data_IF_444420829678
#
_entry.id   IF_444420829678
#
_cell.length_a   1.000
_cell.length_b   1.000
_cell.length_c   1.000
_cell.angle_alpha   90.00
_cell.angle_beta   90.00
_cell.angle_gamma   90.00
#
_symmetry.space_group_name_H-M   'P 1'
#
loop_
_entity.id
_entity.type
_entity.pdbx_description
1 polymer ?
#
# COMPACT_ATOMS: atom_id res chain seq x y z
N UNK A 1 -23.23 -1.73 19.50
CA UNK A 1 -21.76 -1.01 18.85
C UNK A 1 -20.85 -1.98 18.64
N UNK A 2 -20.20 -2.42 19.54
CA UNK A 2 -19.17 -3.34 19.31
C UNK A 2 -19.40 -4.35 18.33
N UNK A 3 -20.32 -5.11 17.94
CA UNK A 3 -20.60 -6.25 17.05
C UNK A 3 -20.35 -5.38 15.71
N UNK A 4 -20.93 -4.22 15.67
CA UNK A 4 -21.05 -3.29 14.63
C UNK A 4 -19.39 -3.35 13.92
N UNK A 5 -18.92 -2.42 14.71
CA UNK A 5 -17.54 -2.40 14.44
C UNK A 5 -16.80 -3.79 14.13
N UNK A 6 -16.81 -4.63 14.80
CA UNK A 6 -15.68 -6.03 14.56
C UNK A 6 -16.80 -6.61 13.22
N UNK A 7 -18.23 -6.44 13.14
CA UNK A 7 -18.37 -6.68 11.53
C UNK A 7 -17.73 -5.92 10.53
N UNK A 8 -17.40 -4.81 9.92
CA UNK A 8 -16.94 -3.41 9.54
C UNK A 8 -15.65 -4.39 9.47
N UNK A 9 -14.41 -4.76 10.26
CA UNK A 9 -13.22 -4.91 10.65
C UNK A 9 -13.75 -6.11 9.92
N UNK A 10 -14.03 -7.02 10.14
CA UNK A 10 -13.79 -8.49 9.66
C UNK A 10 -14.20 -8.57 7.64
N UNK A 11 -14.89 -7.17 7.49
CA UNK A 11 -15.58 -7.27 6.04
C UNK A 11 -14.21 -6.85 5.69
N UNK A 12 -13.46 -5.43 6.04
CA UNK A 12 -12.33 -4.73 5.79
C UNK A 12 -10.79 -5.92 5.82
N UNK A 13 -11.01 -6.53 5.96
CA UNK A 13 -10.53 -7.51 6.23
C UNK A 13 -10.66 -8.84 4.97
N UNK A 14 -11.96 -9.27 5.15
CA UNK A 14 -12.01 -10.35 3.80
C UNK A 14 -12.32 -10.38 2.88
N UNK A 15 -12.81 -8.91 2.40
CA UNK A 15 -12.93 -8.47 0.79
C UNK A 15 -11.65 -8.05 0.22
N UNK A 16 -10.63 -8.47 0.43
CA UNK A 16 -9.41 -8.09 0.16
C UNK A 16 -8.79 -9.59 -0.25
N UNK A 17 -9.54 -10.61 0.47
CA UNK A 17 -9.57 -11.77 0.48
C UNK A 17 -9.80 -12.54 -1.28
N UNK A 18 -11.47 -11.94 -1.03
CA UNK A 18 -12.09 -12.19 -2.08
C UNK A 18 -11.45 -11.61 -3.38
N UNK A 19 -10.90 -10.59 -3.31
CA UNK A 19 -10.34 -10.12 -4.91
C UNK A 19 -9.39 -10.71 -5.30
N UNK A 20 -8.37 -10.79 -4.14
CA UNK A 20 -6.76 -11.03 -4.55
C UNK A 20 -6.36 -12.09 -4.35
N UNK A 21 -6.97 -13.06 -3.94
CA UNK A 21 -6.69 -14.54 -3.75
C UNK A 21 -7.20 -15.57 -4.52
N UNK A 22 -7.04 -15.77 -5.92
CA UNK A 22 -7.29 -16.84 -6.38
C UNK A 22 -7.70 -18.21 -6.25
N UNK A 23 -8.39 -18.50 -4.92
CA UNK A 23 -8.92 -19.50 -4.57
C UNK A 23 -10.29 -19.88 -4.77
N UNK A 24 -10.70 -21.12 -5.87
CA UNK A 24 -12.36 -21.51 -5.70
C UNK A 24 -12.21 -22.41 -5.03
N UNK A 25 -13.75 -22.66 -4.68
CA UNK A 25 -14.31 -24.26 -4.01
C UNK A 25 -15.45 -24.73 -4.29
N UNK A 26 -15.62 -25.73 -5.08
CA UNK A 26 -16.75 -26.19 -5.98
C UNK A 26 -17.19 -26.99 -4.97
N UNK A 27 -18.25 -26.68 -4.76
CA UNK A 27 -19.49 -27.41 -3.86
C UNK A 27 -19.14 -28.98 -4.09
N UNK A 28 -19.29 -29.78 -2.80
CA UNK A 28 -19.80 -31.10 -3.11
C UNK A 28 -21.38 -31.52 -3.63
N UNK A 29 -21.12 -32.34 -4.16
CA UNK A 29 -22.74 -33.10 -4.48
C UNK A 29 -23.57 -33.16 -3.34
N UNK A 30 -24.56 -32.85 -3.60
CA UNK A 30 -25.53 -33.15 -2.79
C UNK A 30 -26.07 -34.62 -3.15
N UNK A 31 -25.91 -35.32 -2.29
CA UNK A 31 -26.40 -37.29 -2.08
C UNK A 31 -28.47 -37.24 -1.71
N UNK A 32 -28.82 -37.65 -2.67
CA UNK A 32 -30.02 -38.00 -2.68
C UNK A 32 -31.30 -36.48 -3.49
N UNK A 33 -32.61 -36.95 -2.83
CA UNK A 33 -33.45 -35.97 -3.17
C UNK A 33 -34.51 -35.51 -2.06
N UNK A 34 -34.70 -36.31 -0.55
CA UNK A 34 -34.98 -35.97 0.14
C UNK A 34 -35.22 -35.10 0.49
N UNK A 35 -35.93 -34.99 2.15
CA UNK A 35 -36.23 -33.19 2.31
C UNK A 35 -34.84 -32.22 2.64
N UNK A 36 -33.65 -33.14 3.80
CA UNK A 36 -32.17 -32.30 3.75
C UNK A 36 -32.01 -32.24 2.39
N UNK A 37 -31.99 -32.62 1.57
CA UNK A 37 -31.82 -32.69 -0.02
C UNK A 37 -31.56 -31.55 -0.52
N UNK A 38 -33.50 -31.09 -0.32
CA UNK A 38 -33.83 -30.15 -0.65
C UNK A 38 -33.57 -28.83 -0.18
N UNK A 39 -33.79 -29.03 1.44
CA UNK A 39 -33.39 -27.62 1.85
C UNK A 39 -31.47 -27.06 1.63
N UNK A 40 -31.20 -27.94 1.06
CA UNK A 40 -29.40 -28.02 0.93
C UNK A 40 -29.35 -27.18 -0.03
N UNK A 41 -30.22 -27.56 -1.04
CA UNK A 41 -30.24 -27.46 -2.63
C UNK A 41 -30.92 -25.55 -2.34
N UNK A 42 -31.66 -25.45 -1.66
CA UNK A 42 -32.18 -24.22 -1.67
C UNK A 42 -31.36 -23.01 -1.00
N UNK A 43 -30.17 -24.06 0.00
CA UNK A 43 -29.29 -22.50 0.66
C UNK A 43 -28.07 -22.20 -0.53
N UNK A 44 -28.06 -23.33 -0.99
CA UNK A 44 -26.96 -23.17 -2.54
C UNK A 44 -27.25 -22.76 -3.90
N UNK A 45 -28.68 -22.53 -4.03
CA UNK A 45 -28.96 -21.36 -4.96
C UNK A 45 -28.42 -20.41 -5.09
N UNK A 46 -27.70 -19.47 -4.44
CA UNK A 46 -27.30 -18.36 -4.30
C UNK A 46 -25.03 -18.67 -3.95
N UNK A 47 -24.68 -19.76 -4.00
CA UNK A 47 -23.39 -19.89 -3.92
C UNK A 47 -22.90 -20.14 -4.92
N UNK A 48 -22.00 -19.00 -4.97
CA UNK A 48 -20.56 -18.85 -6.04
C UNK A 48 -19.25 -19.77 -5.49
N UNK A 49 -19.06 -20.54 -6.45
CA UNK A 49 -17.32 -21.14 -6.46
C UNK A 49 -16.69 -20.04 -6.06
N UNK A 50 -16.32 -18.68 -6.20
CA UNK A 50 -15.82 -17.52 -6.01
C UNK A 50 -16.34 -17.13 -4.64
N UNK A 51 -15.48 -16.53 -3.96
CA UNK A 51 -15.44 -15.72 -2.35
C UNK A 51 -15.56 -16.20 -1.35
N UNK A 52 -15.31 -18.38 -1.40
CA UNK A 52 -15.41 -19.13 -0.55
C UNK A 52 -14.60 -18.56 0.92
N UNK A 53 -13.29 -18.12 0.16
CA UNK A 53 -12.19 -17.94 0.61
C UNK A 53 -12.01 -16.65 1.73
N UNK A 54 -12.41 -16.65 3.09
CA UNK A 54 -12.58 -17.01 4.46
C UNK A 54 -13.89 -17.57 4.50
N UNK A 55 -14.15 -18.11 4.97
CA UNK A 55 -15.86 -19.02 5.06
C UNK A 55 -16.54 -17.92 5.82
N UNK A 56 -17.65 -16.91 5.10
CA UNK A 56 -18.00 -16.06 5.74
C UNK A 56 -19.09 -16.47 6.79
N UNK A 57 -19.84 -17.20 7.22
CA UNK A 57 -20.49 -18.02 7.95
C UNK A 57 -19.95 -18.25 9.13
N UNK A 58 -18.84 -18.85 9.26
CA UNK A 58 -18.36 -19.05 10.21
C UNK A 58 -17.49 -17.94 11.28
N UNK A 59 -17.33 -16.76 10.35
CA UNK A 59 -16.51 -15.36 11.05
C UNK A 59 -17.71 -14.81 11.64
N UNK A 60 -18.57 -14.86 11.19
CA UNK A 60 -20.38 -14.11 11.67
C UNK A 60 -20.67 -15.24 13.27
N UNK A 61 -20.70 -16.08 12.56
CA UNK A 61 -21.29 -16.84 14.16
C UNK A 61 -20.05 -17.05 15.41
N UNK A 62 -18.85 -16.82 14.60
CA UNK A 62 -17.79 -16.39 15.54
C UNK A 62 -17.94 -14.91 16.35
N UNK A 63 -18.27 -13.82 15.86
CA UNK A 63 -18.02 -12.66 16.31
C UNK A 63 -19.69 -12.77 17.31
N UNK A 64 -20.70 -13.12 16.76
CA UNK A 64 -22.29 -12.89 17.77
C UNK A 64 -21.29 -14.14 19.35
N UNK A 65 -20.81 -15.48 18.91
CA UNK A 65 -20.42 -16.10 19.95
C UNK A 65 -19.43 -15.23 20.57
N UNK A 66 -18.18 -14.75 20.45
CA UNK A 66 -17.67 -13.56 21.45
C UNK A 66 -18.44 -11.83 22.01
N UNK A 67 -19.56 -12.34 21.32
CA UNK A 67 -21.06 -11.37 21.65
C UNK A 67 -21.29 -11.69 23.18
N UNK A 68 -21.75 -12.59 23.12
CA UNK A 68 -23.10 -13.91 23.80
C UNK A 68 -22.02 -14.37 25.10
N UNK A 69 -20.93 -14.36 24.94
CA UNK A 69 -19.61 -15.13 26.07
C UNK A 69 -19.57 -13.77 26.59
N UNK A 70 -19.15 -12.32 25.81
CA UNK A 70 -19.39 -10.74 27.18
C UNK A 70 -20.34 -10.47 28.08
N UNK A 71 -21.29 -11.09 27.45
CA UNK A 71 -22.59 -10.47 28.06
C UNK A 71 -23.66 -11.62 28.84
N UNK A 72 -23.40 -12.84 28.55
CA UNK A 72 -24.01 -13.59 29.40
C UNK A 72 -23.12 -14.37 29.95
N UNK A 73 -23.68 -15.06 31.25
CA UNK A 73 -22.71 -15.89 32.14
C UNK A 73 -22.78 -17.70 31.32
N UNK A 74 -23.80 -17.96 31.01
CA UNK A 74 -24.12 -19.53 29.84
C UNK A 74 -22.97 -18.90 28.24
N UNK A 75 -22.84 -17.63 28.24
CA UNK A 75 -22.44 -17.09 26.37
C UNK A 75 -21.90 -18.02 26.09
N UNK A 76 -20.75 -18.69 26.64
CA UNK A 76 -19.58 -19.80 26.27
C UNK A 76 -20.43 -20.69 25.44
N UNK A 77 -21.50 -20.95 25.07
CA UNK A 77 -22.80 -22.00 24.90
C UNK A 77 -22.38 -21.55 23.25
N UNK A 78 -22.77 -20.13 23.21
CA UNK A 78 -22.73 -19.35 21.82
C UNK A 78 -21.56 -20.32 20.85
N UNK A 79 -19.82 -20.54 21.63
CA UNK A 79 -19.34 -20.86 20.73
C UNK A 79 -19.30 -22.47 19.98
N UNK A 80 -20.09 -23.38 21.14
CA UNK A 80 -19.89 -24.33 20.48
C UNK A 80 -21.29 -24.83 19.53
N UNK A 81 -22.42 -23.41 19.28
CA UNK A 81 -22.68 -23.26 18.13
C UNK A 81 -22.03 -22.42 16.81
N UNK A 82 -21.28 -22.18 17.39
CA UNK A 82 -20.26 -20.90 15.96
C UNK A 82 -19.52 -22.30 15.56
N UNK A 83 -19.02 -23.49 16.28
CA UNK A 83 -17.97 -24.48 15.97
C UNK A 83 -19.07 -25.19 14.99
N UNK A 84 -20.03 -25.82 15.48
CA UNK A 84 -21.43 -26.50 15.23
C UNK A 84 -21.37 -26.09 13.38
N UNK A 85 -21.89 -24.58 13.80
CA UNK A 85 -22.42 -23.94 12.43
C UNK A 85 -20.82 -23.98 11.23
N UNK A 86 -20.42 -23.80 12.03
CA UNK A 86 -18.88 -24.10 11.25
C UNK A 86 -18.72 -25.60 10.74
N UNK A 87 -18.82 -26.62 11.41
CA UNK A 87 -18.77 -28.12 10.80
C UNK A 87 -20.00 -28.18 9.93
N UNK A 88 -21.16 -27.82 10.53
CA UNK A 88 -22.00 -27.41 9.18
C UNK A 88 -22.05 -27.03 7.53
N UNK A 89 -20.88 -26.16 7.67
CA UNK A 89 -20.29 -25.51 6.55
C UNK A 89 -19.50 -26.62 5.40
N UNK A 90 -18.74 -27.43 6.64
CA UNK A 90 -17.88 -28.31 6.00
C UNK A 90 -18.87 -29.95 5.41
N UNK A 91 -19.25 -30.26 6.46
CA UNK A 91 -20.08 -31.40 5.97
C UNK A 91 -21.01 -31.45 5.28
N UNK A 92 -21.88 -30.49 4.64
CA UNK A 92 -23.03 -30.11 3.79
C UNK A 92 -22.38 -29.29 2.80
N UNK A 93 -20.31 -29.59 2.35
CA UNK A 93 -19.87 -29.61 1.26
C UNK A 93 -20.13 -28.03 0.91
N UNK A 94 -20.03 -26.72 1.81
CA UNK A 94 -20.32 -25.57 1.32
C UNK A 94 -18.79 -24.26 1.28
N UNK A 95 -17.85 -24.95 2.09
CA UNK A 95 -16.45 -24.61 2.80
C UNK A 95 -15.66 -26.05 2.68
N UNK A 96 -14.02 -25.65 1.74
CA UNK A 96 -13.32 -26.91 2.36
C UNK A 96 -13.18 -26.07 4.02
N UNK A 97 -12.03 -27.00 4.61
CA UNK A 97 -11.55 -26.86 5.56
C UNK A 97 -10.91 -25.64 6.24
N UNK A 98 -9.93 -25.73 5.48
CA UNK A 98 -9.05 -24.38 4.91
C UNK A 98 -9.79 -22.84 4.88
N UNK A 99 -11.04 -23.20 4.59
CA UNK A 99 -11.63 -21.51 4.64
C UNK A 99 -12.43 -21.37 5.90
N UNK A 100 -12.48 -22.47 7.05
CA UNK A 100 -12.81 -22.10 8.44
C UNK A 100 -11.44 -21.60 9.05
N UNK A 101 -10.46 -22.11 8.42
CA UNK A 101 -9.41 -22.08 9.46
C UNK A 101 -8.67 -20.96 9.21
N UNK A 102 -9.09 -20.00 7.56
CA UNK A 102 -8.67 -18.81 7.50
C UNK A 102 -9.73 -17.84 8.59
N UNK A 103 -11.16 -18.46 8.48
CA UNK A 103 -11.98 -17.49 9.06
C UNK A 103 -11.59 -17.47 10.43
N UNK A 104 -11.52 -18.51 10.97
CA UNK A 104 -10.69 -18.31 12.41
C UNK A 104 -9.54 -17.45 13.08
N UNK A 105 -8.26 -17.34 11.51
CA UNK A 105 -7.51 -16.60 11.77
C UNK A 105 -8.35 -14.69 11.95
N UNK A 106 -9.04 -15.01 10.76
CA UNK A 106 -9.89 -13.59 10.61
C UNK A 106 -10.58 -13.17 12.01
N UNK A 107 -11.25 -13.88 12.12
CA UNK A 107 -11.94 -13.84 13.97
C UNK A 107 -10.10 -13.19 14.80
N UNK A 108 -9.92 -14.28 14.71
CA UNK A 108 -8.97 -14.10 16.11
C UNK A 108 -8.44 -12.58 15.79
N UNK A 109 -7.62 -11.83 14.70
CA UNK A 109 -7.29 -10.71 14.38
C UNK A 109 -8.42 -9.39 14.72
N UNK A 110 -9.61 -9.68 13.77
CA UNK A 110 -10.54 -8.88 14.55
C UNK A 110 -11.02 -8.71 15.86
N UNK A 111 -10.92 -9.85 16.75
CA UNK A 111 -11.17 -10.08 18.16
C UNK A 111 -9.33 -9.43 18.72
N UNK A 112 -8.64 -9.30 18.59
CA UNK A 112 -7.66 -8.75 18.87
C UNK A 112 -7.11 -7.71 18.21
N UNK A 113 -7.90 -6.59 17.48
CA UNK A 113 -7.73 -5.41 17.14
C UNK A 113 -7.15 -4.40 17.97
N UNK A 114 -7.94 -4.06 18.62
CA UNK A 114 -7.21 -3.20 19.62
C UNK A 114 -6.17 -3.16 20.24
N UNK A 115 -5.37 -4.31 19.96
CA UNK A 115 -3.91 -4.86 20.91
C UNK A 115 -2.87 -4.84 19.40
N UNK A 116 -3.47 -5.47 18.56
CA UNK A 116 -2.97 -5.06 17.42
C UNK A 116 -2.45 -3.76 16.97
N UNK A 117 -3.43 -2.82 16.85
CA UNK A 117 -3.64 -1.60 16.81
C UNK A 117 -2.41 -0.52 17.66
N UNK A 118 -2.71 -1.05 18.84
CA UNK A 118 -1.57 -0.92 19.76
C UNK A 118 0.21 -1.10 19.51
N UNK A 119 0.36 -2.19 19.26
CA UNK A 119 1.46 -2.91 18.87
C UNK A 119 1.80 -2.60 17.53
N UNK A 120 1.03 -2.19 16.36
CA UNK A 120 1.48 -1.66 15.35
C UNK A 120 1.81 0.01 15.10
N UNK A 121 0.67 0.70 16.31
CA UNK A 121 0.94 1.79 16.59
C UNK A 121 2.62 2.30 17.24
N UNK A 122 2.85 1.46 18.42
CA UNK A 122 4.18 1.29 18.92
C UNK A 122 5.24 0.89 18.35
N UNK A 123 5.46 0.43 17.27
CA UNK A 123 6.27 -0.43 16.78
C UNK A 123 6.67 0.96 15.26
N UNK A 124 5.27 1.16 15.08
CA UNK A 124 5.61 2.75 14.14
C UNK A 124 6.31 4.15 14.57
N UNK A 125 5.74 4.33 16.14
CA UNK A 125 6.48 5.21 17.17
C UNK A 125 8.38 4.83 17.06
N UNK A 126 8.62 3.51 17.50
CA UNK A 126 9.79 3.18 17.37
C UNK A 126 10.86 3.53 16.00
N UNK A 127 9.98 3.30 15.23
CA UNK A 127 10.57 3.47 13.52
C UNK A 127 10.58 5.14 13.44
N UNK A 128 9.81 5.81 13.73
CA UNK A 128 10.16 6.85 13.54
C UNK A 128 10.71 8.02 14.59
N UNK A 129 11.32 7.40 15.62
CA UNK A 129 12.27 7.45 16.41
C UNK A 129 13.87 6.85 16.42
N UNK A 130 13.73 6.39 15.09
CA UNK A 130 15.36 5.36 15.08
C UNK A 130 15.76 6.13 13.80
N UNK A 131 15.84 7.31 13.85
CA UNK A 131 16.80 7.95 12.96
C UNK A 131 18.48 7.95 13.49
N UNK A 132 19.14 7.75 12.55
CA UNK A 132 20.81 7.63 12.97
C UNK A 132 21.70 8.30 11.66
N UNK A 133 22.75 8.90 11.99
CA UNK A 133 23.50 9.27 11.01
C UNK A 133 24.90 8.70 11.21
N UNK A 134 26.00 8.43 10.69
CA UNK A 134 27.23 7.88 10.38
C UNK A 134 27.92 9.16 9.01
N UNK A 135 28.94 9.73 10.05
CA UNK A 135 29.92 10.62 9.43
C UNK A 135 31.20 9.82 8.91
N UNK A 136 31.92 10.11 8.12
CA UNK A 136 33.35 9.54 7.21
C UNK A 136 33.62 10.24 6.44
N UNK A 137 34.44 10.87 7.22
CA UNK A 137 35.17 12.24 6.57
C UNK A 137 34.06 13.17 6.25
N UNK A 138 34.13 13.79 4.98
CA UNK A 138 33.21 15.37 4.70
C UNK A 138 31.73 14.78 4.26
N UNK A 139 31.22 13.32 4.24
CA UNK A 139 30.43 12.31 4.38
C UNK A 139 29.73 12.21 5.35
N UNK A 140 28.69 12.62 5.86
CA UNK A 140 27.17 11.99 6.49
C UNK A 140 26.33 10.71 5.89
N UNK A 141 26.19 9.85 6.16
CA UNK A 141 25.19 8.91 5.59
C UNK A 141 24.07 8.80 6.81
N UNK A 142 22.49 8.67 6.36
CA UNK A 142 21.70 8.53 7.31
C UNK A 142 20.79 7.12 7.34
N UNK A 143 20.75 6.67 7.71
CA UNK A 143 19.70 5.77 8.35
C UNK A 143 18.63 5.24 6.78
N UNK A 144 17.74 6.78 6.92
CA UNK A 144 16.21 6.15 6.55
C UNK A 144 16.71 6.31 4.80
N UNK A 145 17.93 6.46 4.34
CA UNK A 145 18.43 6.64 2.91
C UNK A 145 18.01 5.19 2.83
N UNK A 146 18.70 4.03 3.26
CA UNK A 146 18.59 2.35 3.15
C UNK A 146 16.88 2.10 2.98
N UNK A 147 16.10 2.79 3.24
CA UNK A 147 14.39 2.25 3.17
C UNK A 147 14.17 2.92 1.70
N UNK A 148 15.04 4.09 0.77
CA UNK A 148 14.88 3.94 -0.59
C UNK A 148 15.35 2.66 -1.59
N UNK A 149 16.63 2.41 -1.27
CA UNK A 149 17.40 1.22 -1.37
C UNK A 149 16.52 0.10 -1.61
N UNK A 150 15.90 -0.33 -0.23
CA UNK A 150 15.28 -1.33 0.04
C UNK A 150 13.66 -1.43 -1.06
N UNK A 151 13.32 -0.18 -1.54
CA UNK A 151 12.12 0.06 -1.59
C UNK A 151 12.11 0.15 -3.27
N UNK A 152 13.22 0.07 -4.06
CA UNK A 152 13.78 0.11 -5.33
C UNK A 152 14.19 -1.84 -5.24
N UNK A 153 14.41 -2.42 -4.64
CA UNK A 153 15.49 -3.14 -4.44
C UNK A 153 14.24 -4.25 -4.75
N UNK A 154 13.42 -4.24 -3.98
CA UNK A 154 11.89 -4.86 -3.49
C UNK A 154 10.62 -4.91 -4.90
N UNK A 155 10.95 -3.31 -5.34
CA UNK A 155 9.77 -2.84 -6.42
C UNK A 155 10.15 -2.76 -7.83
N UNK A 156 11.32 -2.89 -8.12
CA UNK A 156 11.96 -3.20 -9.29
C UNK A 156 11.93 -4.73 -9.92
N UNK A 157 12.24 -5.66 -9.01
CA UNK A 157 12.02 -6.95 -9.55
C UNK A 157 10.60 -7.30 -9.65
N UNK A 158 9.75 -7.02 -9.10
CA UNK A 158 8.04 -7.12 -9.15
C UNK A 158 7.65 -6.29 -10.54
N UNK A 159 8.05 -5.04 -10.84
CA UNK A 159 7.98 -4.65 -11.87
C UNK A 159 8.71 -5.32 -13.15
N UNK A 160 9.61 -5.78 -13.18
CA UNK A 160 10.61 -6.86 -14.22
C UNK A 160 9.76 -8.17 -13.93
N UNK A 161 9.04 -8.71 -13.30
CA UNK A 161 8.45 -9.91 -13.14
C UNK A 161 7.24 -9.50 -13.73
N UNK A 162 6.53 -8.85 -13.51
CA UNK A 162 5.19 -8.76 -14.86
C UNK A 162 5.34 -8.04 -16.20
N UNK A 163 6.29 -6.94 -16.18
CA UNK A 163 6.65 -6.40 -17.50
C UNK A 163 7.80 -6.83 -18.23
N UNK A 164 8.22 -8.01 -18.16
CA UNK A 164 9.66 -8.66 -18.66
C UNK A 164 10.93 -7.96 -18.81
N UNK A 165 11.60 -9.10 -18.70
CA UNK A 165 13.34 -8.61 -18.71
C UNK A 165 13.63 -8.10 -19.86
N UNK A 166 12.95 -7.68 -21.06
CA UNK A 166 13.26 -6.67 -21.91
C UNK A 166 12.77 -5.23 -21.67
N UNK A 167 12.38 -4.97 -20.52
CA UNK A 167 11.84 -3.86 -20.15
C UNK A 167 12.64 -3.05 -18.67
N UNK A 168 14.12 -3.71 -18.61
CA UNK A 168 14.91 -3.57 -17.76
C UNK A 168 15.15 -2.36 -17.74
N UNK A 169 15.64 -2.17 -18.87
CA UNK A 169 16.48 -0.42 -19.58
C UNK A 169 15.53 0.28 -19.80
N UNK A 170 14.23 0.18 -19.98
CA UNK A 170 13.08 1.60 -19.86
C UNK A 170 12.97 1.79 -18.44
N UNK A 171 12.53 0.68 -17.47
CA UNK A 171 12.31 1.13 -16.15
C UNK A 171 13.49 1.46 -15.16
N UNK A 172 15.00 1.36 -15.83
CA UNK A 172 15.81 1.88 -14.92
C UNK A 172 15.91 3.50 -16.09
N UNK A 173 15.97 3.44 -16.97
CA UNK A 173 16.01 5.14 -17.58
C UNK A 173 14.53 5.99 -16.69
N UNK A 174 13.27 5.33 -16.74
CA UNK A 174 12.53 5.81 -16.23
C UNK A 174 12.65 6.12 -14.54
N UNK A 175 13.71 5.37 -13.37
CA UNK A 175 14.36 5.60 -12.43
C UNK A 175 15.00 6.72 -12.11
N UNK A 176 16.07 6.11 -13.27
CA UNK A 176 17.06 7.65 -13.52
C UNK A 176 16.47 8.71 -13.46
N UNK A 177 16.00 9.24 -14.97
CA UNK A 177 15.17 10.11 -15.47
C UNK A 177 14.27 11.33 -14.57
N UNK A 178 13.73 10.02 -13.97
CA UNK A 178 12.57 10.37 -12.59
C UNK A 178 13.46 11.25 -11.62
N UNK A 179 14.44 10.95 -11.25
CA UNK A 179 15.46 11.16 -10.02
C UNK A 179 15.88 12.10 -10.33
N UNK A 180 16.79 12.08 -11.82
CA UNK A 180 17.28 13.67 -12.06
C UNK A 180 16.42 14.83 -12.44
N UNK A 181 14.62 14.39 -12.73
CA UNK A 181 14.00 15.40 -12.95
C UNK A 181 13.38 15.90 -11.51
N UNK A 182 13.15 15.32 -10.84
CA UNK A 182 12.88 15.55 -9.20
C UNK A 182 13.82 16.40 -8.57
N UNK A 183 15.20 16.00 -9.02
CA UNK A 183 16.05 16.86 -8.44
C UNK A 183 16.17 18.45 -9.20
N UNK A 184 16.47 18.49 -10.45
CA UNK A 184 15.91 19.38 -10.97
C UNK A 184 14.96 20.49 -10.39
N UNK A 185 13.70 19.88 -10.53
CA UNK A 185 12.52 20.18 -10.06
C UNK A 185 12.38 20.92 -8.66
N UNK A 186 13.09 19.98 -7.65
CA UNK A 186 13.47 21.04 -6.06
C UNK A 186 14.43 22.17 -6.48
N UNK A 187 14.96 21.98 -6.81
CA UNK A 187 15.88 23.19 -6.67
C UNK A 187 15.65 24.62 -7.98
N UNK A 188 14.86 24.45 -8.73
CA UNK A 188 14.70 25.37 -9.94
C UNK A 188 13.27 25.92 -9.80
N UNK A 189 12.62 25.20 -9.07
CA UNK A 189 11.23 25.66 -8.43
C UNK A 189 10.58 25.09 -7.18
N UNK A 190 10.75 24.69 -6.25
CA UNK A 190 10.49 24.51 -5.11
C UNK A 190 11.37 25.51 -4.44
N UNK A 191 12.91 25.62 -4.68
CA UNK A 191 13.54 26.31 -4.06
C UNK A 191 14.14 27.01 -2.98
N UNK A 192 13.10 26.26 -1.91
CA UNK A 192 13.38 26.86 -0.62
C UNK A 192 14.77 26.47 0.36
N UNK A 193 15.47 27.84 0.78
CA UNK A 193 15.78 27.68 1.82
C UNK A 193 15.83 26.50 2.97
N UNK A 194 15.10 27.02 3.20
CA UNK A 194 14.06 26.16 4.58
C UNK A 194 13.54 24.80 4.85
N UNK A 195 13.29 24.43 3.43
CA UNK A 195 12.82 22.95 3.36
C UNK A 195 13.77 21.87 2.75
N UNK A 196 15.20 22.07 2.69
CA UNK A 196 16.22 21.30 2.21
C UNK A 196 15.19 20.61 1.52
N UNK A 197 14.93 20.31 0.23
CA UNK A 197 14.23 19.27 -0.34
C UNK A 197 15.02 18.89 -1.62
N UNK A 198 16.12 17.84 -1.77
CA UNK A 198 16.74 17.43 -2.32
C UNK A 198 15.78 16.80 -3.55
N UNK A 199 14.89 16.43 -3.57
CA UNK A 199 13.84 16.05 -4.84
C UNK A 199 12.42 16.66 -4.46
N UNK A 200 11.95 16.53 -5.56
CA UNK A 200 10.55 17.27 -5.67
C UNK A 200 9.77 16.35 -6.52
N UNK A 201 8.68 15.68 -5.66
CA UNK A 201 7.21 14.93 -6.67
C UNK A 201 6.71 15.16 -8.03
N UNK A 202 6.54 16.46 -7.94
CA UNK A 202 6.72 16.60 -9.79
C UNK A 202 7.36 16.20 -10.73
N UNK A 203 8.56 17.20 -10.48
CA UNK A 203 9.47 16.34 -11.39
C UNK A 203 9.97 15.30 -11.57
N UNK A 204 9.89 14.40 -10.31
CA UNK A 204 9.91 12.78 -10.61
C UNK A 204 8.41 12.36 -11.10
N UNK A 205 7.33 12.92 -11.57
CA UNK A 205 6.72 12.63 -12.36
C UNK A 205 6.63 12.60 -13.85
N UNK A 206 6.91 13.90 -13.67
CA UNK A 206 7.47 14.65 -15.20
C UNK A 206 8.78 13.52 -15.63
N UNK A 207 9.55 13.05 -15.25
CA UNK A 207 10.80 12.42 -15.80
C UNK A 207 10.53 10.77 -15.99
N UNK A 208 9.15 10.64 -15.36
CA UNK A 208 8.75 9.17 -16.02
C UNK A 208 8.06 8.98 -17.29
N UNK A 209 6.97 10.70 -16.86
CA UNK A 209 6.26 10.75 -18.05
C UNK A 209 6.93 10.88 -19.54
N UNK A 210 7.80 11.60 -19.06
CA UNK A 210 9.11 12.28 -20.39
C UNK A 210 9.54 10.39 -20.93
N UNK A 211 10.02 9.51 -19.99
CA UNK A 211 10.33 8.51 -20.15
C UNK A 211 9.95 7.31 -20.78
N UNK A 212 8.33 7.32 -20.86
CA UNK A 212 6.86 7.26 -21.67
C UNK A 212 7.43 7.64 -22.55
N UNK A 213 6.92 8.74 -22.86
CA UNK A 213 6.62 9.53 -24.36
C UNK A 213 8.11 9.20 -24.96
N UNK A 214 9.37 8.85 -24.33
CA UNK A 214 10.24 9.05 -25.34
C UNK A 214 10.12 7.45 -26.15
N UNK A 215 9.83 6.37 -25.33
CA UNK A 215 9.23 5.04 -25.64
C UNK A 215 8.67 4.82 -26.42
N UNK A 216 7.05 5.45 -26.23
CA UNK A 216 6.08 5.75 -27.86
C UNK A 216 7.04 6.22 -28.60
N UNK A 217 7.66 7.29 -28.52
CA UNK A 217 8.42 8.61 -30.01
C UNK A 217 9.32 6.62 -30.86
N UNK A 218 9.44 5.92 -30.26
CA UNK A 218 10.62 5.10 -30.92
C UNK A 218 9.56 3.68 -31.06
N UNK A 219 8.91 3.76 -30.87
CA UNK A 219 7.53 2.54 -31.12
C UNK A 219 7.77 1.55 -30.35
N UNK A 220 8.23 2.18 -29.07
CA UNK A 220 8.58 1.53 -27.42
C UNK A 220 7.30 0.61 -27.22
N UNK A 221 6.89 -0.38 -26.09
CA UNK A 221 5.60 -0.89 -25.69
C UNK A 221 5.52 0.48 -24.45
N UNK A 222 4.88 1.34 -25.04
CA UNK A 222 4.81 2.46 -24.12
C UNK A 222 4.13 2.61 -22.98
N UNK A 223 2.31 1.48 -23.26
CA UNK A 223 1.56 0.87 -22.35
C UNK A 223 2.36 0.01 -21.55
N UNK A 224 2.51 -1.24 -21.96
CA UNK A 224 3.29 -1.88 -20.70
C UNK A 224 4.33 -1.42 -20.21
N UNK A 225 5.17 -0.22 -19.97
CA UNK A 225 6.23 0.57 -19.56
C UNK A 225 5.06 1.59 -18.53
N UNK A 226 4.27 2.09 -19.17
CA UNK A 226 3.09 3.06 -17.85
C UNK A 226 2.69 2.39 -17.15
N UNK A 227 2.41 0.67 -17.60
CA UNK A 227 1.33 0.00 -16.31
C UNK A 227 2.38 -0.94 -15.72
N UNK A 228 3.80 -0.92 -16.00
CA UNK A 228 4.87 -1.65 -15.43
C UNK A 228 5.16 -0.50 -14.34
N UNK A 229 5.41 0.51 -14.57
CA UNK A 229 5.89 1.75 -13.64
C UNK A 229 5.20 2.11 -12.71
N UNK A 230 3.33 2.32 -13.05
CA UNK A 230 2.14 2.22 -12.44
C UNK A 230 2.77 1.10 -10.79
N UNK A 231 2.89 -0.26 -11.33
CA UNK A 231 2.69 -1.72 -10.19
C UNK A 231 4.13 -1.13 -9.32
N UNK A 232 5.37 -0.76 -10.17
CA UNK A 232 6.73 -0.59 -9.66
C UNK A 232 6.72 0.48 -8.42
N UNK A 233 5.57 2.11 -9.10
CA UNK A 233 5.33 3.08 -8.24
C UNK A 233 4.87 2.42 -6.81
N UNK A 234 3.47 1.64 -6.76
CA UNK A 234 2.66 1.06 -5.88
C UNK A 234 3.65 0.94 -4.52
N UNK A 235 4.30 -0.31 -5.02
CA UNK A 235 5.69 -0.78 -4.18
C UNK A 235 6.37 -0.15 -3.55
N UNK A 236 6.81 0.69 -4.94
CA UNK A 236 8.29 1.52 -4.61
C UNK A 236 7.88 2.79 -3.54
N UNK A 237 6.79 3.42 -3.72
CA UNK A 237 6.13 4.60 -2.79
C UNK A 237 6.23 4.27 -1.46
N UNK A 238 5.18 2.99 -1.42
CA UNK A 238 4.90 1.86 -0.31
C UNK A 238 5.87 1.62 0.81
N UNK A 239 6.68 1.04 0.20
CA UNK A 239 7.88 0.99 1.15
C UNK A 239 8.98 2.37 1.24
N UNK A 240 8.85 3.42 0.47
CA UNK A 240 9.56 4.33 0.72
C UNK A 240 8.64 5.76 1.53
N UNK A 241 7.94 5.21 2.12
CA UNK A 241 6.98 5.89 3.68
C UNK A 241 7.52 5.42 4.64
N UNK A 242 8.37 4.30 4.76
CA UNK A 242 9.43 3.84 5.72
C UNK A 242 10.07 4.98 5.79
N UNK A 243 10.73 5.76 4.64
CA UNK A 243 12.16 6.91 4.77
C UNK A 243 11.06 8.02 5.64
N UNK A 244 9.91 8.37 4.89
CA UNK A 244 8.85 9.42 5.07
C UNK A 244 9.11 8.83 6.64
N UNK A 245 8.61 7.89 7.24
CA UNK A 245 8.44 7.79 8.82
C UNK A 245 9.86 8.11 9.67
N UNK A 246 11.22 7.84 9.38
CA UNK A 246 12.14 8.21 9.87
C UNK A 246 12.07 9.63 9.68
N UNK A 247 12.35 10.00 8.60
CA UNK A 247 12.65 11.48 8.54
C UNK A 247 11.33 12.42 8.98
N UNK A 248 10.40 12.13 9.40
CA UNK A 248 9.81 13.02 10.02
C UNK A 248 8.51 13.54 8.75
N UNK A 249 8.67 13.67 7.10
CA UNK A 249 7.91 14.04 6.11
C UNK A 249 6.90 13.57 6.45
N UNK A 250 5.96 14.38 5.39
CA UNK A 250 4.27 13.32 5.05
C UNK A 250 3.74 12.84 6.38
N UNK A 251 3.74 13.82 7.45
CA UNK A 251 3.06 13.80 8.89
C UNK A 251 1.70 14.04 8.88
N UNK A 252 0.87 13.68 9.81
CA UNK A 252 -0.20 14.06 10.25
C UNK A 252 0.12 15.53 11.27
N UNK A 253 -1.74 15.80 11.34
CA UNK A 253 -1.76 16.72 12.47
C UNK A 253 -1.91 16.03 13.64
N UNK A 254 -1.84 16.98 15.03
CA UNK A 254 -2.33 16.32 15.84
C UNK A 254 -3.71 15.54 16.55
N UNK A 255 -3.47 14.35 16.85
CA UNK A 255 -4.26 13.00 17.13
C UNK A 255 -4.72 12.95 18.42
N UNK A 256 -5.68 12.12 19.01
CA UNK A 256 -5.91 11.76 20.37
C UNK A 256 -4.79 10.47 20.27
N UNK A 257 -4.21 10.53 21.48
CA UNK A 257 -2.92 9.39 22.07
C UNK A 257 -3.22 7.98 21.63
N UNK A 258 -4.42 7.33 21.71
CA UNK A 258 -4.82 6.39 21.53
C UNK A 258 -4.38 5.97 19.99
N UNK A 259 -4.55 6.91 19.11
CA UNK A 259 -4.77 6.97 17.56
C UNK A 259 -2.89 7.28 16.94
N UNK A 260 -2.49 8.37 17.81
CA UNK A 260 -1.21 8.92 17.23
C UNK A 260 -0.10 8.54 17.56
N UNK A 261 1.23 8.51 16.89
CA UNK A 261 2.35 8.23 17.29
C UNK A 261 2.94 9.24 17.77
N UNK A 262 4.42 9.64 18.31
CA UNK A 262 5.24 10.17 19.11
C UNK A 262 6.46 10.57 18.14
N UNK A 263 6.67 12.10 17.75
CA UNK A 263 8.34 12.18 18.05
C UNK A 263 8.79 12.90 18.91
N UNK A 264 10.09 12.36 19.14
CA UNK A 264 10.98 12.73 20.40
C UNK A 264 12.39 12.82 20.03
N UNK A 265 12.52 12.40 18.85
CA UNK A 265 14.02 12.56 18.74
C UNK A 265 14.05 14.09 17.85
N UNK A 266 15.25 14.09 18.07
CA UNK A 266 15.12 16.02 17.71
C UNK A 266 15.52 16.06 16.09
N UNK A 267 15.64 15.02 15.30
CA UNK A 267 15.79 15.11 14.18
C UNK A 267 14.85 14.77 12.78
N UNK A 268 13.97 14.31 13.27
CA UNK A 268 12.62 14.01 12.47
C UNK A 268 11.76 15.74 11.90
N UNK A 269 11.04 16.28 11.00
CA UNK A 269 10.37 17.15 10.72
C UNK A 269 9.67 17.74 11.50
N UNK A 270 8.96 16.69 12.82
CA UNK A 270 7.57 17.12 13.79
C UNK A 270 8.57 17.68 14.81
N UNK A 271 9.63 17.30 14.92
CA UNK A 271 10.11 17.85 16.27
C UNK A 271 11.48 18.98 15.88
N UNK A 272 11.82 19.06 14.51
CA UNK A 272 12.97 19.61 14.18
C UNK A 272 12.50 21.08 13.81
N UNK A 273 11.36 21.07 12.41
CA UNK A 273 10.48 22.20 11.83
C UNK A 273 8.99 22.59 12.41
N UNK A 274 8.38 21.59 12.75
CA UNK A 274 7.13 21.80 12.91
C UNK A 274 6.40 22.13 14.56
N UNK A 275 7.29 22.05 15.38
CA UNK A 275 7.53 22.03 17.11
C UNK A 275 5.87 21.62 17.52
N UNK A 276 5.73 20.14 17.03
CA UNK A 276 5.28 18.94 16.91
C UNK A 276 5.73 17.53 17.78
N UNK A 277 7.21 18.24 18.12
CA UNK A 277 7.96 17.15 19.61
C UNK A 277 7.32 16.53 20.65
N UNK A 278 7.12 15.77 20.69
CA UNK A 278 6.33 14.82 22.10
C UNK A 278 4.91 14.64 21.81
N UNK A 279 3.81 15.69 20.77
CA UNK A 279 2.90 15.44 20.79
C UNK A 279 2.56 14.40 19.82
N UNK A 280 1.29 13.94 20.06
CA UNK A 280 0.71 12.74 19.27
C UNK A 280 -0.14 13.09 18.04
N UNK A 281 0.55 12.29 17.20
CA UNK A 281 0.35 12.92 15.60
C UNK A 281 -0.44 11.73 14.76
N UNK A 282 -1.30 12.23 13.91
CA UNK A 282 -1.95 10.93 12.78
C UNK A 282 -0.46 10.13 12.40
N UNK A 283 -0.12 9.48 11.93
CA UNK A 283 0.92 8.29 11.45
C UNK A 283 0.39 8.42 9.67
N UNK A 284 0.27 9.31 9.25
CA UNK A 284 -0.44 9.03 7.61
C UNK A 284 0.97 8.43 7.42
N UNK A 285 1.93 8.49 7.09
CA UNK A 285 3.20 7.89 6.70
C UNK A 285 2.58 6.11 7.07
N UNK A 286 2.09 5.71 8.12
CA UNK A 286 1.39 4.34 8.05
C UNK A 286 0.09 3.81 7.26
N UNK A 287 -0.76 4.98 7.10
CA UNK A 287 -2.01 5.03 6.04
C UNK A 287 -1.23 4.93 4.99
N UNK A 288 -0.81 5.75 4.63
CA UNK A 288 -0.30 5.52 3.34
C UNK A 288 0.70 4.07 2.54
N UNK A 289 1.60 3.83 3.76
CA UNK A 289 1.92 2.49 3.28
C UNK A 289 1.28 1.19 2.96
N UNK A 290 0.08 1.33 4.13
CA UNK A 290 -0.90 0.23 4.05
C UNK A 290 -1.85 0.24 2.81
N UNK A 291 -1.81 1.77 2.52
CA UNK A 291 -2.95 1.60 0.92
C UNK A 291 -2.13 1.44 0.03
N UNK A 292 -1.10 2.00 0.09
CA UNK A 292 0.29 1.32 -1.26
C UNK A 292 0.09 0.27 -1.50
N UNK A 293 0.79 -0.77 -0.34
CA UNK A 293 0.20 -2.03 -0.58
C UNK A 293 -0.62 -2.73 -0.91
N UNK A 294 -1.83 -2.49 -0.46
CA UNK A 294 -3.08 -2.62 -0.76
C UNK A 294 -3.42 -2.08 -2.01
N UNK A 295 -3.05 -1.56 -3.02
CA UNK A 295 -3.07 -0.77 -4.12
C UNK A 295 -1.96 -1.56 -4.95
N UNK A 296 -0.89 -1.61 -4.93
CA UNK A 296 0.12 -2.87 -5.85
C UNK A 296 -0.36 -3.98 -6.00
N UNK A 297 -1.29 -4.87 -4.23
CA UNK A 297 -1.85 -5.86 -4.85
C UNK A 297 -2.85 -6.19 -5.58
N UNK A 298 -3.52 -5.10 -5.62
CA UNK A 298 -4.72 -4.59 -6.32
C UNK A 298 -4.36 -5.06 -7.93
N UNK A 299 -3.05 -4.23 -8.11
CA UNK A 299 -2.74 -4.28 -9.59
C UNK A 299 -2.02 -5.31 -10.61
N UNK A 300 -1.63 -5.84 -9.25
CA UNK A 300 -0.82 -6.99 -9.26
C UNK A 300 -1.78 -8.59 -9.61
N UNK A 301 -3.30 -8.10 -9.25
CA UNK A 301 -4.41 -9.30 -8.92
C UNK A 301 -4.84 -8.74 -10.83
N UNK A 302 -4.82 -7.23 -11.09
CA UNK A 302 -5.48 -7.20 -12.79
C UNK A 302 -4.67 -7.23 -13.69
N UNK A 303 -3.05 -7.69 -13.28
CA UNK A 303 -2.03 -7.95 -14.39
C UNK A 303 -2.59 -9.41 -14.36
N UNK A 304 -2.54 -10.10 -13.10
CA UNK A 304 -2.60 -11.63 -13.27
C UNK A 304 -3.85 -12.15 -14.02
N UNK A 305 -4.79 -11.09 -13.83
CA UNK A 305 -6.17 -11.37 -14.74
C UNK A 305 -6.15 -10.98 -16.01
N UNK A 306 -4.56 -10.73 -16.73
CA UNK A 306 -5.11 -10.25 -17.82
C UNK A 306 -5.63 -8.78 -18.70
N UNK A 307 -5.94 -8.11 -17.54
CA UNK A 307 -6.57 -6.38 -18.03
C UNK A 307 -5.87 -6.04 -18.76
N UNK A 308 -6.09 -5.31 -19.53
CA UNK A 308 -6.31 -4.13 -19.78
C UNK A 308 -4.83 -3.05 -19.74
N UNK A 309 -3.54 -3.10 -19.57
CA UNK A 309 -2.57 -2.11 -19.74
C UNK A 309 -2.85 -0.44 -19.03
N UNK A 310 -3.39 -0.06 -20.06
CA UNK A 310 -4.16 1.22 -19.50
C UNK A 310 -5.27 0.62 -18.53
N UNK A 311 -6.06 0.01 -17.96
CA UNK A 311 -6.82 -0.54 -17.20
C UNK A 311 -6.01 -0.01 -15.93
N UNK A 312 -5.04 -1.46 -15.64
CA UNK A 312 -3.55 -1.39 -14.73
C UNK A 312 -3.51 0.32 -14.29
N UNK A 313 -3.06 0.71 -15.54
CA UNK A 313 -2.54 2.36 -15.24
C UNK A 313 -3.46 2.96 -14.87
N UNK A 314 -4.62 3.10 -15.57
CA UNK A 314 -5.90 3.94 -14.98
C UNK A 314 -6.07 3.84 -13.47
N UNK A 315 -6.45 2.40 -13.20
CA UNK A 315 -6.45 2.02 -11.72
C UNK A 315 -5.29 2.66 -10.73
N UNK A 316 -3.98 2.38 -11.05
CA UNK A 316 -2.90 3.22 -10.33
C UNK A 316 -3.24 4.36 -9.77
N UNK A 317 -3.74 5.57 -10.45
CA UNK A 317 -3.96 6.68 -10.65
C UNK A 317 -5.13 7.17 -9.57
N UNK A 318 -6.22 6.25 -10.51
CA UNK A 318 -7.74 6.08 -9.34
C UNK A 318 -7.62 5.86 -7.74
N UNK A 319 -6.89 5.13 -7.29
CA UNK A 319 -6.83 4.23 -6.15
C UNK A 319 -6.04 4.95 -5.52
N UNK A 320 -4.53 5.81 -5.92
CA UNK A 320 -3.63 6.43 -5.64
C UNK A 320 -4.11 7.55 -4.97
N UNK A 321 -4.77 8.22 -6.16
CA UNK A 321 -5.49 9.59 -5.90
C UNK A 321 -6.47 9.88 -4.85
N UNK A 322 -7.18 8.68 -4.49
CA UNK A 322 -8.59 8.27 -3.90
C UNK A 322 -8.34 8.11 -2.33
N UNK A 323 -7.04 6.90 -2.16
CA UNK A 323 -6.14 7.13 -1.06
C UNK A 323 -5.72 8.63 -0.13
N UNK A 324 -4.81 8.90 -1.03
CA UNK A 324 -4.47 10.71 -1.01
C UNK A 324 -5.71 11.57 -0.70
N UNK A 325 -6.41 11.47 -1.54
CA UNK A 325 -7.38 12.67 -1.13
C UNK A 325 -7.63 12.50 0.27
N UNK A 326 -8.08 11.32 1.30
CA UNK A 326 -8.57 11.07 2.04
C UNK A 326 -7.22 11.10 3.08
N UNK A 327 -6.31 11.22 2.97
CA UNK A 327 -4.65 10.83 3.94
C UNK A 327 -4.79 12.48 4.10
N UNK A 328 -4.45 13.46 2.66
CA UNK A 328 -4.47 14.82 3.06
C UNK A 328 -5.19 15.56 4.18
N UNK A 329 -6.45 15.22 4.54
CA UNK A 329 -7.25 15.24 5.28
C UNK A 329 -6.61 14.88 6.76
N UNK A 330 -5.72 14.42 7.06
CA UNK A 330 -5.20 13.89 8.49
C UNK A 330 -3.65 14.62 8.16
N UNK A 331 -3.09 15.32 7.28
CA UNK A 331 -1.87 16.29 7.38
C UNK A 331 -1.38 17.09 8.17
N UNK A 332 -0.63 17.15 8.53
CA UNK A 332 -0.46 18.92 9.90
C UNK A 332 1.07 19.69 8.58
N UNK A 333 1.66 19.12 7.51
CA UNK A 333 2.16 20.43 6.98
C UNK A 333 1.66 21.41 6.73
N UNK A 334 2.27 22.64 7.31
CA UNK A 334 1.43 23.54 6.84
C UNK A 334 1.13 24.92 5.65
N UNK A 335 2.34 23.68 4.97
CA UNK A 335 2.57 24.44 3.42
C UNK A 335 1.72 24.33 2.23
N UNK A 336 0.62 23.83 2.70
CA UNK A 336 -0.84 23.44 1.53
C UNK A 336 -1.76 24.87 1.73
N UNK A 337 -1.76 25.43 0.74
CA UNK A 337 -2.85 26.40 0.29
C UNK A 337 -4.53 25.77 0.03
N UNK A 338 -5.11 26.59 1.04
CA UNK A 338 -6.97 25.87 0.89
C UNK A 338 -7.63 26.66 0.14
N UNK A 339 -7.91 26.17 -0.96
CA UNK A 339 -8.47 26.61 -2.13
C UNK A 339 -9.55 26.13 -2.23
N UNK A 340 -11.31 26.62 -1.97
CA UNK A 340 -13.17 26.66 -1.68
C UNK A 340 -13.19 25.04 -1.40
N UNK A 341 -12.57 25.61 -0.02
CA UNK A 341 -12.64 24.44 1.43
C UNK A 341 -11.61 22.75 1.43
N UNK A 342 -10.82 23.05 0.34
CA UNK A 342 -10.15 21.85 -0.12
C UNK A 342 -8.31 22.48 0.38
N UNK A 343 -7.79 21.49 0.09
CA UNK A 343 -5.84 21.73 0.26
C UNK A 343 -5.19 21.48 -1.67
N UNK A 344 -4.51 21.98 -1.70
CA UNK A 344 -3.97 22.32 -3.85
C UNK A 344 -4.42 20.79 -3.45
N UNK A 345 -3.40 19.94 -2.89
CA UNK A 345 -3.09 18.45 -3.03
C UNK A 345 -4.13 17.87 -3.45
N UNK A 346 -5.23 17.74 -2.90
CA UNK A 346 -6.69 17.49 -2.79
C UNK A 346 -7.44 17.45 -4.24
N UNK A 347 -7.44 19.21 -5.11
CA UNK A 347 -7.39 19.57 -6.16
C UNK A 347 -6.45 19.01 -7.23
N UNK A 348 -5.34 18.32 -6.94
CA UNK A 348 -4.29 17.68 -7.71
C UNK A 348 -4.83 15.98 -7.81
N UNK A 349 -5.34 15.68 -6.46
CA UNK A 349 -5.98 13.94 -6.70
C UNK A 349 -7.26 13.69 -7.08
N UNK A 350 -7.93 14.96 -7.54
CA UNK A 350 -9.34 14.90 -8.24
C UNK A 350 -8.84 14.92 -9.80
N UNK A 351 -7.82 15.75 -10.33
CA UNK A 351 -7.45 15.84 -11.49
C UNK A 351 -6.62 14.37 -11.96
N UNK A 352 -5.99 13.85 -10.99
CA UNK A 352 -5.14 11.94 -10.91
C UNK A 352 -6.37 11.07 -11.03
N UNK A 353 -7.32 11.37 -10.20
CA UNK A 353 -8.80 10.55 -10.22
C UNK A 353 -9.53 10.06 -11.84
N UNK A 354 -9.83 11.74 -12.48
CA UNK A 354 -10.17 11.96 -13.50
C UNK A 354 -9.21 11.24 -14.74
N UNK A 355 -8.45 11.44 -14.73
CA UNK A 355 -7.38 11.05 -15.20
C UNK A 355 -7.10 9.87 -15.36
N UNK A 356 -6.97 9.25 -14.13
CA UNK A 356 -7.10 7.46 -14.38
C UNK A 356 -8.40 7.04 -14.57
N UNK A 357 -9.48 7.49 -14.28
CA UNK A 357 -10.90 6.98 -14.98
C UNK A 357 -11.09 6.85 -16.86
N UNK A 358 -10.19 8.44 -17.50
CA UNK A 358 -10.02 8.31 -18.70
C UNK A 358 -9.13 7.24 -18.96
N UNK A 359 -7.78 6.74 -18.37
CA UNK A 359 -6.92 6.07 -18.75
C UNK A 359 -7.60 4.98 -18.94
N UNK A 360 -8.77 4.18 -18.23
CA UNK A 360 -9.45 2.90 -18.04
C UNK A 360 -10.22 2.61 -18.75
N UNK A 361 -10.57 4.19 -20.02
CA UNK A 361 -11.29 3.73 -20.82
C UNK A 361 -10.67 3.44 -22.59
N UNK A 362 -9.05 3.62 -22.11
CA UNK A 362 -8.66 3.70 -23.39
C UNK A 362 -8.29 2.39 -23.75
N UNK A 363 -8.14 1.95 -25.22
CA UNK A 363 -7.86 0.72 -25.39
C UNK A 363 -6.38 0.54 -25.76
N UNK A 364 -6.16 -0.80 -25.17
CA UNK A 364 -4.54 -1.29 -25.04
C UNK A 364 -4.44 -2.63 -25.11
N UNK A 365 -3.10 -3.10 -25.19
CA UNK A 365 -3.01 -4.66 -25.18
C UNK A 365 -3.62 -5.08 -23.65
N UNK A 366 -3.98 -6.51 -23.90
CA UNK A 366 -3.76 -7.15 -22.17
C UNK A 366 -1.89 -7.30 -21.72
N UNK A 367 -2.26 -7.38 -20.87
CA UNK A 367 -1.16 -7.25 -19.50
C UNK A 367 -0.60 -8.71 -19.96
N UNK A 368 0.83 -8.32 -20.27
CA UNK A 368 1.31 -10.68 -20.44
C UNK A 368 1.25 -10.90 -19.33
N UNK A 369 1.97 -12.09 -19.60
CA UNK A 369 1.95 -13.26 -18.60
C UNK A 369 3.39 -12.92 -17.67
N UNK A 370 3.45 -13.07 -16.40
CA UNK A 370 4.46 -12.66 -16.26
C UNK A 370 5.74 -13.92 -16.51
N UNK A 371 7.10 -12.89 -16.47
CA UNK A 371 8.25 -14.04 -16.94
C UNK A 371 9.12 -13.31 -15.79
N UNK A 372 9.82 -14.60 -15.53
CA UNK A 372 10.77 -14.89 -14.58
C UNK A 372 11.94 -14.17 -14.62
N UNK A 373 11.97 -13.60 -13.10
CA UNK A 373 13.50 -12.69 -13.16
C UNK A 373 14.74 -13.27 -13.11
N UNK A 374 15.28 -12.61 -14.19
CA UNK A 374 17.01 -12.90 -14.54
C UNK A 374 17.93 -12.19 -13.50
N UNK A 375 19.08 -12.74 -13.33
CA UNK A 375 20.44 -12.25 -12.66
C UNK A 375 20.71 -10.58 -13.14
N UNK A 376 20.40 -10.17 -14.53
CA UNK A 376 20.51 -8.84 -15.10
C UNK A 376 19.22 -8.11 -14.29
N UNK A 377 18.49 -8.64 -14.29
CA UNK A 377 17.46 -7.73 -13.77
C UNK A 377 18.04 -7.31 -12.04
N UNK A 378 18.08 -8.36 -11.39
CA UNK A 378 18.60 -8.02 -9.70
C UNK A 378 20.17 -7.30 -9.77
N UNK A 379 20.85 -7.48 -10.62
CA UNK A 379 22.51 -6.78 -11.06
C UNK A 379 21.54 -5.20 -10.99
N UNK A 380 20.55 -4.70 -11.90
CA UNK A 380 20.50 -3.63 -12.64
C UNK A 380 19.49 -3.25 -11.24
N UNK A 381 18.76 -3.70 -10.38
CA UNK A 381 18.14 -3.17 -9.37
C UNK A 381 18.84 -2.67 -8.40
N UNK A 382 20.21 -3.54 -8.38
CA UNK A 382 20.74 -3.26 -6.97
C UNK A 382 21.42 -1.99 -7.27
N UNK A 383 21.99 -2.00 -8.09
CA UNK A 383 22.62 -0.48 -8.93
C UNK A 383 21.65 0.84 -8.81
N UNK A 384 20.45 0.07 -9.72
CA UNK A 384 19.77 1.39 -9.06
C UNK A 384 19.33 1.27 -7.76
N UNK A 385 18.72 0.60 -6.79
CA UNK A 385 18.97 1.16 -5.17
C UNK A 385 20.20 1.40 -4.49
N UNK A 386 21.29 1.01 -4.79
CA UNK A 386 22.60 1.85 -4.74
C UNK A 386 22.55 2.73 -4.70
N UNK A 387 22.25 3.39 -5.90
CA UNK A 387 22.12 5.37 -6.89
C UNK A 387 20.98 5.59 -5.39
N UNK A 388 19.69 5.14 -5.37
CA UNK A 388 18.79 5.34 -5.00
C UNK A 388 19.31 6.04 -3.25
N UNK A 389 20.38 5.10 -2.66
CA UNK A 389 20.45 5.29 -1.09
C UNK A 389 21.44 6.39 -0.92
N UNK A 390 22.20 5.87 -2.25
CA UNK A 390 23.24 7.49 -1.97
C UNK A 390 22.36 9.02 -1.95
N UNK A 391 21.89 8.93 -3.33
CA UNK A 391 21.48 10.18 -3.81
C UNK A 391 20.21 10.70 -2.53
N UNK A 392 19.91 9.77 -1.61
CA UNK A 392 18.81 10.22 -0.53
C UNK A 392 19.12 10.32 0.64
N UNK A 393 20.08 9.49 0.76
CA UNK A 393 20.97 8.63 2.17
C UNK A 393 22.22 9.46 2.56
N UNK A 394 22.84 10.23 1.79
CA UNK A 394 24.32 10.67 2.04
C UNK A 394 24.41 11.77 1.29
N UNK A 395 24.88 12.56 2.47
CA UNK A 395 25.19 14.34 2.09
C UNK A 395 26.35 15.34 2.83
N UNK A 396 27.22 15.98 2.72
CA UNK A 396 28.11 16.50 2.93
C UNK A 396 27.92 18.00 3.62
N UNK A 397 27.10 18.23 5.18
CA UNK A 397 26.97 19.03 5.80
C UNK A 397 27.76 20.26 6.07
N UNK A 398 29.11 19.90 6.11
CA UNK A 398 30.05 20.81 6.09
C UNK A 398 29.96 21.79 4.61
N UNK A 399 29.28 21.14 3.31
CA UNK A 399 29.65 22.05 2.16
C UNK A 399 28.58 22.95 1.36
N UNK A 400 28.51 24.18 1.13
CA UNK A 400 27.91 25.17 0.81
C UNK A 400 27.30 24.55 -0.93
N UNK A 401 27.56 24.26 -1.31
CA UNK A 401 27.23 23.79 -2.68
C UNK A 401 25.59 23.46 -2.83
N UNK A 402 25.04 23.53 -3.53
CA UNK A 402 23.77 23.01 -4.11
C UNK A 402 24.15 21.62 -4.29
N UNK A 403 22.70 20.94 -3.94
CA UNK A 403 23.21 19.22 -3.80
C UNK A 403 23.38 18.88 -2.60
N UNK A 404 24.49 20.00 -1.94
CA UNK A 404 25.31 19.03 -1.00
C UNK A 404 24.27 18.78 0.92
N UNK A 405 23.31 18.71 1.06
CA UNK A 405 22.89 18.92 2.00
C UNK A 405 21.27 18.42 1.71
N UNK A 406 20.97 16.62 2.63
CA UNK A 406 19.91 16.71 2.19
C UNK A 406 18.63 16.65 3.47
N UNK A 407 19.52 17.28 4.70
CA UNK A 407 18.92 17.38 6.20
C UNK A 407 18.93 18.66 6.48
#
# INVERSE_FOLDING_TARGET
>A
RVFARRGLWAMALIFPFYLLVPLVYEPRPIPGDGFFAAWVSLERVMNSPLTAFPAFHFVWACLAAALYASSYRRGWLAWVLAVAIGVSCTTVGIHAASDLLAAAVVVALVLRGPSLWTWTRRVTERGANSWREWRVGPWRLMSHGLYIGLAVAVSFPVGIWLGGPDMVGWLFAASLVGAVSAALWAQLVEGSPQLLRPFGYFGGIIGVLLTIGAAAAVDADAWRLLATACVTLAFGQGIGRLRCLVNGCCHGRPAPASVGITYVHPMPRPTRLASLGGVAIHPTQLYSLAWLVLVGAILVRLWLLQAPLSFIAGAYFLLVGLGRFVEEHYRGEPQTAIIAGFRLYQWLTIAFVLGGALLTTRSSGAAPTPAPVDLRTFAVALVAALIGVISFGVDTPGSNRRFSRLA
#
